data_IF_454171076694
#
_entry.id   IF_454171076694
#
_cell.length_a   1.000
_cell.length_b   1.000
_cell.length_c   1.000
_cell.angle_alpha   90.00
_cell.angle_beta   90.00
_cell.angle_gamma   90.00
#
_symmetry.space_group_name_H-M   'P 1'
#
loop_
_entity.id
_entity.type
_entity.pdbx_description
1 polymer ?
#
# COMPACT_ATOMS: atom_id res chain seq x y z
N UNK A 1 -9.86 41.53 -44.59
CA UNK A 1 -9.70 40.62 -45.65
C UNK A 1 -10.38 39.23 -45.02
N UNK A 2 -11.03 38.44 -45.96
CA UNK A 2 -11.90 37.07 -45.19
C UNK A 2 -11.82 36.28 -46.41
N UNK A 3 -12.18 35.02 -46.64
CA UNK A 3 -12.27 33.32 -47.15
C UNK A 3 -13.82 33.34 -47.71
N UNK A 4 -13.36 33.03 -49.21
CA UNK A 4 -14.17 32.36 -49.76
C UNK A 4 -14.23 30.89 -50.20
N UNK A 5 -15.01 30.11 -49.90
CA UNK A 5 -15.05 28.85 -50.60
C UNK A 5 -15.98 28.67 -51.78
N UNK A 6 -14.93 28.39 -53.24
CA UNK A 6 -15.52 28.54 -54.43
C UNK A 6 -16.35 27.84 -54.68
N UNK A 7 -17.72 27.78 -55.53
CA UNK A 7 -18.39 27.16 -56.08
C UNK A 7 -17.95 26.65 -57.79
N UNK A 8 -17.19 27.31 -58.17
CA UNK A 8 -16.22 26.78 -59.68
C UNK A 8 -14.84 27.57 -59.21
N UNK A 9 -14.00 26.69 -60.46
CA UNK A 9 -12.67 27.20 -60.60
C UNK A 9 -12.63 28.82 -60.65
N UNK A 10 -11.93 29.73 -60.46
CA UNK A 10 -11.68 30.87 -60.63
C UNK A 10 -10.25 31.67 -60.72
N UNK A 11 -9.56 32.39 -60.65
CA UNK A 11 -8.27 33.38 -61.05
C UNK A 11 -8.49 34.20 -60.09
N UNK A 12 -7.54 33.91 -58.83
CA UNK A 12 -7.80 35.45 -58.29
C UNK A 12 -6.24 35.94 -57.50
N UNK A 13 -6.22 36.80 -57.74
CA UNK A 13 -4.53 37.43 -57.08
C UNK A 13 -3.84 36.89 -58.32
N UNK A 14 -4.10 36.21 -59.14
CA UNK A 14 -3.08 35.92 -60.49
C UNK A 14 -2.96 34.02 -60.19
N UNK A 15 -3.85 33.89 -59.21
CA UNK A 15 -3.29 32.33 -58.77
C UNK A 15 -4.84 31.87 -59.06
N UNK A 16 -4.56 30.36 -59.98
CA UNK A 16 -5.66 29.51 -59.85
C UNK A 16 -6.33 28.86 -58.89
N UNK A 17 -8.08 28.55 -58.74
CA UNK A 17 -8.00 28.10 -57.49
C UNK A 17 -9.13 27.36 -58.19
N UNK A 18 -9.32 25.85 -57.54
CA UNK A 18 -10.40 24.93 -57.73
C UNK A 18 -11.56 25.31 -57.15
N UNK A 19 -12.75 24.36 -58.20
CA UNK A 19 -14.16 24.42 -57.39
C UNK A 19 -13.67 23.54 -56.02
N UNK A 20 -14.32 24.08 -54.46
CA UNK A 20 -14.93 23.71 -53.74
C UNK A 20 -13.30 24.07 -52.79
N UNK A 21 -12.28 25.05 -52.90
CA UNK A 21 -10.90 25.35 -52.62
C UNK A 21 -11.49 26.90 -51.36
N UNK A 22 -10.92 27.10 -50.62
CA UNK A 22 -10.79 28.41 -49.66
C UNK A 22 -9.54 29.45 -50.48
N UNK A 23 -9.91 30.68 -50.74
CA UNK A 23 -9.45 31.60 -50.96
C UNK A 23 -9.36 32.58 -49.75
N UNK A 24 -8.43 33.05 -49.59
CA UNK A 24 -8.26 34.20 -49.08
C UNK A 24 -8.23 35.73 -49.79
N UNK A 25 -9.17 36.45 -49.43
CA UNK A 25 -9.72 37.81 -50.65
C UNK A 25 -9.76 38.88 -49.66
N UNK A 26 -9.69 39.77 -49.99
CA UNK A 26 -10.32 41.26 -49.45
C UNK A 26 -11.67 41.30 -50.29
N UNK A 27 -12.29 42.75 -49.35
CA UNK A 27 -13.51 42.47 -49.41
C UNK A 27 -14.37 42.92 -51.04
N UNK A 28 -13.62 43.73 -51.66
CA UNK A 28 -13.85 44.44 -53.10
C UNK A 28 -13.69 43.07 -54.17
N UNK A 29 -12.76 42.05 -53.98
CA UNK A 29 -12.84 40.71 -54.69
C UNK A 29 -14.36 39.68 -54.15
N UNK A 30 -14.20 39.52 -53.13
CA UNK A 30 -15.25 39.06 -52.26
C UNK A 30 -16.30 39.30 -53.07
N UNK A 31 -17.11 40.58 -53.24
CA UNK A 31 -18.22 41.16 -53.93
C UNK A 31 -18.26 40.91 -55.20
N UNK A 32 -16.82 40.94 -55.96
CA UNK A 32 -16.83 40.54 -57.47
C UNK A 32 -17.32 39.33 -57.60
N UNK A 33 -16.88 38.01 -56.66
CA UNK A 33 -16.72 36.60 -56.84
C UNK A 33 -18.29 36.26 -56.38
N UNK A 34 -18.84 36.92 -55.52
CA UNK A 34 -20.00 36.88 -55.28
C UNK A 34 -21.23 36.90 -56.33
N UNK A 35 -20.98 38.32 -56.49
CA UNK A 35 -21.91 38.84 -58.39
C UNK A 35 -21.70 37.89 -59.25
N UNK A 36 -20.14 37.10 -59.35
CA UNK A 36 -20.48 36.78 -60.42
C UNK A 36 -20.81 34.86 -60.00
N UNK A 37 -21.27 34.60 -59.51
CA UNK A 37 -22.14 33.73 -58.87
C UNK A 37 -20.38 32.16 -58.16
N UNK A 38 -19.57 33.20 -57.80
CA UNK A 38 -18.81 32.06 -57.82
C UNK A 38 -18.10 31.56 -56.18
N UNK A 39 -19.21 32.70 -55.24
CA UNK A 39 -18.90 31.79 -53.76
C UNK A 39 -20.00 31.17 -53.62
N UNK A 40 -19.15 30.41 -53.29
CA UNK A 40 -20.36 28.84 -51.99
C UNK A 40 -20.44 29.30 -50.49
N UNK A 41 -19.78 29.47 -50.77
CA UNK A 41 -19.47 30.37 -48.63
C UNK A 41 -18.63 31.20 -48.42
N UNK A 42 -18.75 32.55 -47.58
CA UNK A 42 -17.67 33.50 -47.69
C UNK A 42 -17.74 33.35 -45.73
N UNK A 43 -16.39 33.83 -45.19
CA UNK A 43 -15.96 33.68 -43.99
C UNK A 43 -15.25 34.89 -43.47
N UNK A 44 -15.88 35.39 -42.73
CA UNK A 44 -14.91 36.27 -41.83
C UNK A 44 -13.85 35.94 -41.30
N UNK A 45 -13.91 35.09 -40.56
CA UNK A 45 -12.90 34.30 -39.56
C UNK A 45 -12.62 33.05 -39.88
N UNK A 46 -12.61 32.65 -41.30
CA UNK A 46 -11.79 30.97 -42.10
C UNK A 46 -13.15 30.18 -42.02
N UNK A 47 -12.87 28.89 -42.59
CA UNK A 47 -13.64 27.83 -42.52
C UNK A 47 -12.86 26.28 -41.46
N UNK A 48 -13.94 25.87 -40.90
CA UNK A 48 -13.60 25.00 -39.78
C UNK A 48 -12.87 24.13 -40.79
N UNK A 49 -11.71 23.34 -40.66
CA UNK A 49 -11.44 22.11 -41.72
C UNK A 49 -11.09 21.14 -40.62
N UNK A 50 -11.90 19.72 -40.81
CA UNK A 50 -11.98 18.79 -39.91
C UNK A 50 -10.64 18.13 -40.43
N UNK A 51 -9.61 17.91 -39.69
CA UNK A 51 -8.21 17.30 -40.16
C UNK A 51 -8.57 15.71 -39.12
N UNK A 52 -9.60 15.50 -38.21
CA UNK A 52 -9.99 14.51 -37.29
C UNK A 52 -11.37 14.75 -36.95
N UNK A 53 -12.31 13.36 -36.75
CA UNK A 53 -13.67 14.07 -36.47
C UNK A 53 -13.28 14.46 -35.10
N UNK A 54 -14.76 14.86 -35.07
CA UNK A 54 -14.86 15.76 -33.75
C UNK A 54 -13.73 17.04 -33.71
N UNK A 55 -12.30 17.23 -33.62
CA UNK A 55 -11.37 17.90 -33.87
C UNK A 55 -11.60 18.99 -35.43
N UNK A 56 -12.59 20.32 -35.26
CA UNK A 56 -12.28 21.31 -36.14
C UNK A 56 -10.95 22.66 -35.81
N UNK A 57 -10.37 22.87 -36.97
CA UNK A 57 -9.55 24.06 -36.09
C UNK A 57 -10.09 24.98 -37.07
N UNK A 58 -9.74 26.68 -36.72
CA UNK A 58 -9.98 28.01 -37.36
C UNK A 58 -8.65 28.55 -37.25
N UNK A 59 -7.87 28.64 -38.31
CA UNK A 59 -6.79 29.64 -38.47
C UNK A 59 -7.18 31.18 -38.88
N UNK A 60 -6.90 32.11 -37.46
CA UNK A 60 -7.33 33.27 -38.03
C UNK A 60 -5.72 34.23 -38.06
N UNK A 61 -5.39 34.48 -39.31
CA UNK A 61 -4.44 35.34 -39.98
C UNK A 61 -3.34 34.01 -39.29
N UNK A 62 -2.54 34.33 -38.25
CA UNK A 62 -1.42 33.74 -37.91
C UNK A 62 -1.80 32.98 -36.49
N UNK A 63 -3.04 32.90 -35.95
CA UNK A 63 -3.72 32.45 -34.70
C UNK A 63 -4.40 31.29 -35.54
N UNK A 64 -3.92 30.19 -34.20
CA UNK A 64 -4.73 28.46 -34.58
C UNK A 64 -5.20 28.42 -33.45
N UNK A 65 -7.11 28.45 -33.66
CA UNK A 65 -7.86 27.97 -32.88
C UNK A 65 -8.40 26.60 -33.13
N UNK A 66 -8.11 25.63 -32.01
CA UNK A 66 -8.82 24.56 -32.17
C UNK A 66 -10.10 24.55 -31.18
N UNK A 67 -10.64 24.09 -31.81
CA UNK A 67 -12.18 23.16 -31.61
C UNK A 67 -12.13 21.89 -31.47
N UNK A 68 -12.52 21.81 -29.99
CA UNK A 68 -12.98 20.45 -29.89
C UNK A 68 -14.11 20.18 -29.31
N UNK A 69 -14.47 19.13 -29.61
CA UNK A 69 -16.32 19.11 -29.05
C UNK A 69 -16.14 19.27 -27.50
N UNK A 70 -17.51 18.66 -26.77
CA UNK A 70 -17.41 18.94 -25.52
C UNK A 70 -17.01 17.47 -24.84
N UNK A 71 -17.79 16.69 -25.98
CA UNK A 71 -17.64 15.05 -25.82
C UNK A 71 -15.79 14.65 -25.77
N UNK A 72 -15.31 15.46 -26.21
CA UNK A 72 -14.03 15.33 -26.39
C UNK A 72 -13.30 15.34 -25.16
N UNK A 73 -13.51 17.01 -24.80
CA UNK A 73 -12.73 17.05 -23.16
C UNK A 73 -13.24 16.34 -22.01
N UNK A 74 -14.57 16.29 -22.35
CA UNK A 74 -15.10 15.45 -21.13
C UNK A 74 -14.49 14.07 -21.20
N UNK A 75 -14.07 13.32 -22.15
CA UNK A 75 -13.49 12.13 -22.20
C UNK A 75 -12.12 12.06 -21.68
N UNK A 76 -11.76 13.52 -22.56
CA UNK A 76 -9.90 13.62 -21.66
C UNK A 76 -9.72 14.00 -19.99
N UNK A 77 -11.06 14.26 -19.73
CA UNK A 77 -11.15 15.32 -18.00
C UNK A 77 -11.22 13.74 -17.40
N UNK A 78 -12.22 12.45 -17.65
CA UNK A 78 -12.23 11.53 -17.33
C UNK A 78 -10.68 10.63 -17.29
N UNK A 79 -10.39 10.26 -18.69
CA UNK A 79 -9.24 9.90 -18.61
C UNK A 79 -8.03 10.13 -17.75
N UNK A 80 -7.91 11.58 -17.33
CA UNK A 80 -7.55 12.06 -16.50
C UNK A 80 -7.60 11.94 -15.63
N UNK A 81 -8.77 11.86 -14.19
CA UNK A 81 -9.14 11.40 -13.19
C UNK A 81 -8.96 9.91 -13.36
N UNK A 82 -9.08 9.58 -14.00
CA UNK A 82 -9.04 7.62 -13.64
C UNK A 82 -7.40 7.44 -13.63
N UNK A 83 -6.61 8.08 -14.70
CA UNK A 83 -5.16 7.99 -13.98
C UNK A 83 -4.43 8.50 -12.32
N UNK A 84 -5.27 9.65 -12.26
CA UNK A 84 -4.78 10.15 -10.62
C UNK A 84 -5.80 9.45 -9.69
N UNK A 85 -6.74 8.92 -9.88
CA UNK A 85 -7.30 7.56 -9.24
C UNK A 85 -6.58 6.47 -9.50
N UNK A 86 -6.02 5.62 -10.41
CA UNK A 86 -4.63 5.07 -10.27
C UNK A 86 -3.56 5.12 -9.15
N UNK A 87 -3.06 6.39 -9.92
CA UNK A 87 -1.86 6.23 -8.73
C UNK A 87 -2.13 6.86 -7.57
N UNK A 88 -3.35 7.24 -7.07
CA UNK A 88 -3.37 7.33 -5.42
C UNK A 88 -3.19 5.84 -4.69
N UNK A 89 -4.17 5.11 -5.77
CA UNK A 89 -4.36 3.68 -5.21
C UNK A 89 -3.01 2.60 -5.02
N UNK A 90 -2.31 3.00 -6.30
CA UNK A 90 -0.45 2.49 -6.22
C UNK A 90 0.09 2.99 -4.72
N UNK A 91 -0.17 4.33 -4.79
CA UNK A 91 0.63 4.59 -3.62
C UNK A 91 0.08 4.15 -1.76
N UNK A 92 -0.98 3.77 -2.03
CA UNK A 92 -1.50 3.41 -0.79
C UNK A 92 -1.49 1.86 -0.75
N UNK A 93 -1.53 1.43 -2.04
CA UNK A 93 -0.79 -0.08 -1.77
C UNK A 93 0.61 -0.25 -1.38
N UNK A 94 1.75 0.43 -2.05
CA UNK A 94 3.23 0.56 -1.50
C UNK A 94 3.34 0.66 -0.19
N UNK A 95 2.23 1.46 0.65
CA UNK A 95 2.23 2.07 2.20
C UNK A 95 2.00 0.72 2.48
N UNK A 96 0.71 -0.08 2.48
CA UNK A 96 0.10 -1.10 3.00
C UNK A 96 1.12 -2.57 3.19
N UNK A 97 1.72 -2.66 1.95
CA UNK A 97 2.66 -3.57 1.71
C UNK A 97 4.16 -3.67 2.71
N UNK A 98 4.96 -2.01 3.11
CA UNK A 98 5.58 -1.70 3.69
C UNK A 98 4.88 -1.72 5.37
N UNK A 99 4.03 -1.57 5.63
CA UNK A 99 3.56 -1.80 7.23
C UNK A 99 3.05 -3.43 7.00
N UNK A 100 2.67 -4.12 6.11
CA UNK A 100 2.74 -6.00 6.54
C UNK A 100 4.00 -6.43 6.60
N UNK A 101 5.57 -5.86 5.57
CA UNK A 101 6.91 -6.15 5.88
C UNK A 101 7.11 -5.74 7.54
N UNK A 102 6.84 -4.21 8.03
CA UNK A 102 7.13 -4.14 9.21
C UNK A 102 6.76 -5.04 10.38
N UNK A 103 4.96 -5.84 10.07
CA UNK A 103 4.62 -6.28 11.23
C UNK A 103 5.15 -7.48 11.12
N UNK A 104 5.46 -8.59 9.75
CA UNK A 104 6.24 -9.57 9.77
C UNK A 104 7.36 -9.35 10.60
N UNK A 105 8.11 -8.60 10.15
CA UNK A 105 9.63 -8.57 10.85
C UNK A 105 9.23 -8.81 12.61
N UNK A 106 8.48 -7.27 12.61
CA UNK A 106 8.31 -7.68 14.55
C UNK A 106 7.99 -8.65 14.89
N UNK A 107 7.29 -9.12 14.39
CA UNK A 107 6.30 -10.78 14.97
C UNK A 107 7.16 -12.12 14.95
N UNK A 108 7.97 -12.05 13.97
CA UNK A 108 9.18 -12.75 13.50
C UNK A 108 10.55 -12.52 14.58
N UNK A 109 10.82 -11.24 15.03
CA UNK A 109 11.80 -10.53 16.27
C UNK A 109 10.94 -11.72 17.80
N UNK A 110 9.56 -10.86 17.80
CA UNK A 110 8.91 -11.52 19.15
C UNK A 110 9.13 -12.82 19.13
N UNK A 111 8.61 -13.91 18.09
CA UNK A 111 8.85 -15.26 17.84
C UNK A 111 9.95 -15.80 18.59
N UNK A 112 11.14 -15.27 18.29
CA UNK A 112 12.43 -15.73 18.62
C UNK A 112 12.86 -14.88 20.09
N UNK A 113 12.33 -13.85 20.46
CA UNK A 113 12.53 -13.51 21.49
C UNK A 113 11.42 -14.58 23.27
N UNK A 114 10.40 -14.81 22.26
CA UNK A 114 9.94 -15.88 23.27
C UNK A 114 10.67 -17.33 22.91
N UNK A 115 10.71 -17.89 22.07
CA UNK A 115 11.68 -19.22 22.32
C UNK A 115 13.04 -19.32 22.98
N UNK A 116 13.65 -17.94 23.07
CA UNK A 116 14.43 -18.09 24.10
C UNK A 116 14.31 -17.68 25.50
N UNK A 117 13.09 -16.96 25.93
CA UNK A 117 12.31 -17.06 27.11
C UNK A 117 11.83 -17.88 27.46
N UNK A 118 11.31 -18.99 26.78
CA UNK A 118 10.97 -20.55 27.07
C UNK A 118 12.46 -21.32 27.63
N UNK A 119 13.45 -21.14 26.52
CA UNK A 119 14.54 -22.09 26.97
C UNK A 119 15.31 -21.82 28.01
N UNK A 120 15.68 -20.53 28.57
CA UNK A 120 15.74 -20.32 29.48
C UNK A 120 14.76 -20.45 30.66
N UNK A 121 13.29 -20.63 31.00
CA UNK A 121 12.35 -21.00 31.46
C UNK A 121 12.37 -22.33 31.70
N UNK A 122 12.88 -23.02 30.61
CA UNK A 122 12.92 -24.60 31.05
C UNK A 122 14.52 -25.18 31.36
N UNK A 123 15.61 -23.99 31.34
CA UNK A 123 16.56 -24.39 31.71
C UNK A 123 16.82 -24.09 33.67
N UNK A 124 15.96 -23.18 33.97
CA UNK A 124 15.67 -22.87 35.35
C UNK A 124 15.06 -23.81 36.18
N UNK A 125 14.02 -24.73 35.24
CA UNK A 125 13.05 -25.49 35.92
C UNK A 125 14.05 -26.52 36.08
N UNK A 126 15.00 -27.03 35.51
CA UNK A 126 15.56 -28.38 35.39
C UNK A 126 16.82 -28.19 36.27
N UNK A 127 17.16 -27.21 36.67
CA UNK A 127 18.40 -26.40 37.74
C UNK A 127 17.66 -26.74 38.87
N UNK A 128 16.61 -26.27 38.86
CA UNK A 128 15.40 -26.37 40.25
C UNK A 128 15.25 -27.38 40.55
N UNK A 129 14.86 -28.64 39.88
CA UNK A 129 14.87 -29.77 40.22
C UNK A 129 15.92 -30.52 40.44
N UNK A 130 17.14 -30.09 40.46
CA UNK A 130 18.91 -31.24 39.98
C UNK A 130 18.85 -30.84 41.88
N UNK A 131 18.65 -29.14 42.05
CA UNK A 131 18.52 -28.65 43.91
C UNK A 131 17.40 -29.58 44.25
N UNK A 132 16.37 -29.67 44.04
CA UNK A 132 15.63 -30.29 45.24
C UNK A 132 15.82 -32.03 45.42
N UNK A 133 16.35 -32.40 44.11
CA UNK A 133 16.74 -33.80 44.45
C UNK A 133 17.65 -34.37 44.97
N UNK A 134 18.79 -32.99 45.13
CA UNK A 134 20.04 -32.94 46.33
C UNK A 134 19.83 -32.79 47.73
N UNK A 135 19.01 -31.83 47.64
CA UNK A 135 18.16 -32.28 49.18
C UNK A 135 17.69 -32.82 49.66
N UNK A 136 17.01 -33.90 49.07
CA UNK A 136 16.47 -35.32 49.41
C UNK A 136 17.30 -35.92 49.39
N UNK A 137 18.20 -36.13 48.56
CA UNK A 137 19.50 -37.17 48.63
C UNK A 137 19.95 -36.65 50.40
N UNK A 138 20.58 -35.61 50.86
CA UNK A 138 20.99 -35.24 51.97
C UNK A 138 19.96 -35.23 52.95
N UNK A 139 18.84 -35.04 52.85
CA UNK A 139 17.59 -35.59 53.80
C UNK A 139 17.67 -37.05 53.88
N UNK A 140 17.64 -37.93 53.29
CA UNK A 140 18.11 -39.24 52.89
C UNK A 140 19.07 -39.84 54.32
N UNK A 141 20.41 -39.23 53.47
CA UNK A 141 21.41 -39.63 54.18
C UNK A 141 21.56 -39.15 55.58
N UNK A 142 21.22 -37.85 55.79
CA UNK A 142 20.88 -38.05 57.33
C UNK A 142 20.31 -38.70 58.08
N UNK A 143 18.88 -39.39 57.71
CA UNK A 143 17.65 -39.93 58.47
C UNK A 143 18.33 -41.31 58.49
N UNK A 144 18.97 -41.74 57.26
CA UNK A 144 19.95 -43.18 57.54
C UNK A 144 21.28 -43.07 58.85
N UNK A 145 21.84 -41.99 58.88
CA UNK A 145 22.66 -41.30 59.67
C UNK A 145 22.13 -41.65 61.22
N UNK A 146 20.94 -41.44 61.43
CA UNK A 146 20.42 -41.71 62.94
C UNK A 146 20.03 -42.65 63.05
N UNK A 147 19.46 -43.63 62.15
CA UNK A 147 19.00 -44.54 62.04
C UNK A 147 20.39 -45.74 62.83
N UNK A 148 21.79 -45.96 62.04
CA UNK A 148 22.59 -46.35 62.85
C UNK A 148 23.70 -45.99 63.65
N UNK A 149 22.78 -45.25 64.51
CA UNK A 149 23.86 -45.25 66.06
C UNK A 149 23.73 -46.66 66.43
N UNK A 150 24.97 -46.50 67.21
CA UNK A 150 25.51 -47.89 68.14
C UNK A 150 24.41 -47.63 68.81
N UNK A 151 23.62 -48.74 69.12
CA UNK A 151 22.67 -49.25 70.76
C UNK A 151 23.46 -49.55 71.67
N UNK A 152 24.10 -48.20 72.80
CA UNK A 152 24.56 -48.92 74.26
C UNK A 152 24.04 -50.17 74.54
N UNK A 153 24.87 -51.28 75.29
CA UNK A 153 24.59 -52.50 75.96
C UNK A 153 23.71 -52.16 76.98
N UNK A 154 22.89 -52.64 77.14
CA UNK A 154 21.70 -52.17 78.62
C UNK A 154 22.64 -52.27 80.07
N UNK A 155 22.46 -51.10 80.43
CA UNK A 155 23.35 -51.27 81.67
C UNK A 155 22.76 -52.41 82.70
N UNK A 156 23.31 -53.58 83.47
CA UNK A 156 23.14 -54.37 84.49
C UNK A 156 22.71 -53.76 85.75
N UNK A 157 20.79 -53.48 85.96
CA UNK A 157 20.51 -53.09 87.54
C UNK A 157 21.04 -54.58 88.43
N UNK A 158 21.16 -53.73 89.30
CA UNK A 158 21.57 -54.35 90.47
C UNK A 158 20.42 -54.94 91.40
N UNK A 159 19.71 -55.76 91.72
CA UNK A 159 18.49 -56.32 92.70
C UNK A 159 18.15 -55.25 93.96
N UNK A 160 16.87 -54.91 93.89
CA UNK A 160 16.11 -54.21 95.14
C UNK A 160 15.90 -55.44 96.23
N UNK A 161 16.44 -55.19 97.14
CA UNK A 161 16.00 -55.86 98.72
C UNK A 161 14.47 -55.50 99.14
N UNK A 162 13.81 -56.88 98.68
CA UNK A 162 12.74 -56.73 99.49
C UNK A 162 12.29 -56.94 101.13
N UNK A 163 11.89 -56.71 101.63
CA UNK A 163 11.54 -56.60 103.34
C UNK A 163 11.10 -55.88 103.92
N UNK A 164 9.86 -55.34 104.45
CA UNK A 164 8.69 -56.13 105.21
C UNK A 164 7.52 -55.37 105.68
N UNK A 165 6.72 -56.34 105.05
CA UNK A 165 5.20 -56.55 105.66
C UNK A 165 4.76 -55.77 106.62
N UNK A 166 3.33 -54.88 106.53
CA UNK A 166 2.30 -54.99 107.65
C UNK A 166 2.52 -54.64 109.35
N UNK A 167 1.33 -53.78 110.18
CA UNK A 167 0.69 -54.41 110.24
C UNK A 167 -0.78 -53.43 111.07
N UNK A 168 -2.05 -53.15 110.20
CA UNK A 168 -3.15 -53.31 111.04
C UNK A 168 -2.99 -51.89 112.18
N UNK A 169 -4.22 -51.34 112.05
CA UNK A 169 -5.06 -50.83 113.49
C UNK A 169 -6.16 -49.38 112.92
#
# INVERSE_FOLDING_TARGET
>A
MGFAKLSAPAKIGGKWFKEDQIAEVDFDTATDLENQGLVKEYSETGFPSETAPGVSWLLKGTDLNLLTTNEQFQAAVQAEALKLAGQAFDGALGKLEAEAKEIVASTEKLDAENKQLLARAVEAEAQRDQALARILELQDAAGQADQNKPSEPPAKTAPIKKGAAGTKG
#
